data_IF_234423770065
#
_entry.id   IF_234423770065
#
_cell.length_a   1.000
_cell.length_b   1.000
_cell.length_c   1.000
_cell.angle_alpha   90.00
_cell.angle_beta   90.00
_cell.angle_gamma   90.00
#
_symmetry.space_group_name_H-M   'P 1'
#
loop_
_entity.id
_entity.type
_entity.pdbx_description
1 polymer ?
#
# COMPACT_ATOMS: atom_id res chain seq x y z
N UNK A 1 -52.44 -2.42 80.24
CA UNK A 1 -52.67 -3.44 78.88
C UNK A 1 -51.96 -2.85 77.81
N UNK A 2 -51.14 -3.52 77.50
CA UNK A 2 -50.20 -2.72 76.16
C UNK A 2 -50.52 -3.34 74.52
N UNK A 3 -51.50 -2.78 73.92
CA UNK A 3 -51.00 -3.28 72.75
C UNK A 3 -50.16 -3.42 71.69
N UNK A 4 -49.52 -4.36 70.92
CA UNK A 4 -48.37 -4.32 70.10
C UNK A 4 -49.52 -4.49 69.02
N UNK A 5 -49.05 -3.68 68.24
CA UNK A 5 -49.23 -3.73 66.63
C UNK A 5 -47.60 -3.66 66.14
N UNK A 6 -48.42 -5.15 65.40
CA UNK A 6 -47.44 -5.67 64.50
C UNK A 6 -46.79 -5.09 63.28
N UNK A 7 -45.91 -4.20 62.41
CA UNK A 7 -45.39 -3.87 61.57
C UNK A 7 -44.97 -4.56 60.41
N UNK A 8 -45.94 -4.68 59.16
CA UNK A 8 -45.31 -6.47 58.52
C UNK A 8 -44.99 -4.95 57.12
N UNK A 9 -43.20 -5.20 57.12
CA UNK A 9 -42.65 -4.15 56.37
C UNK A 9 -42.73 -5.52 55.09
N UNK A 10 -43.70 -5.01 53.60
CA UNK A 10 -43.26 -5.10 52.74
C UNK A 10 -42.33 -5.20 51.95
N UNK A 11 -41.24 -5.40 51.46
CA UNK A 11 -39.69 -4.97 51.08
C UNK A 11 -40.45 -5.60 49.27
N UNK A 12 -40.58 -4.23 48.60
CA UNK A 12 -40.73 -4.61 47.15
C UNK A 12 -39.20 -4.86 46.90
N UNK A 13 -39.02 -6.10 46.37
CA UNK A 13 -37.91 -5.90 45.25
C UNK A 13 -37.83 -5.92 44.19
N UNK A 14 -37.18 -4.76 43.48
CA UNK A 14 -37.17 -4.59 42.44
C UNK A 14 -36.37 -5.16 41.35
N UNK A 15 -36.36 -6.50 40.68
CA UNK A 15 -35.69 -7.12 39.85
C UNK A 15 -35.03 -6.15 38.66
N UNK A 16 -34.15 -5.50 38.63
CA UNK A 16 -34.32 -4.48 37.28
C UNK A 16 -33.12 -5.71 36.69
N UNK A 17 -33.94 -6.31 35.77
CA UNK A 17 -33.35 -7.04 34.52
C UNK A 17 -32.28 -6.16 34.01
N UNK A 18 -31.00 -6.62 33.97
CA UNK A 18 -30.10 -6.12 33.44
C UNK A 18 -29.92 -6.64 31.93
N UNK A 19 -30.64 -6.63 31.19
CA UNK A 19 -30.19 -7.63 29.72
C UNK A 19 -28.75 -6.95 29.29
N UNK A 20 -28.09 -7.89 30.04
CA UNK A 20 -26.45 -8.11 28.95
C UNK A 20 -26.98 -8.58 27.68
N UNK A 21 -26.48 -6.81 27.00
CA UNK A 21 -26.63 -7.41 25.53
C UNK A 21 -25.46 -8.27 25.39
N UNK A 22 -25.77 -9.37 24.79
CA UNK A 22 -24.28 -10.42 24.63
C UNK A 22 -24.46 -9.51 22.80
N UNK A 23 -23.31 -9.04 22.88
CA UNK A 23 -22.51 -8.76 21.95
C UNK A 23 -22.21 -10.30 21.54
N UNK A 24 -23.34 -10.63 20.20
CA UNK A 24 -23.38 -12.05 19.75
C UNK A 24 -21.76 -11.62 18.58
N UNK A 25 -20.74 -12.38 19.02
CA UNK A 25 -19.84 -12.44 18.01
C UNK A 25 -20.02 -13.32 16.96
N UNK A 26 -20.55 -12.44 15.85
CA UNK A 26 -20.44 -13.25 14.19
C UNK A 26 -19.20 -13.63 14.62
N UNK A 27 -18.54 -15.25 14.55
CA UNK A 27 -18.65 -15.74 14.41
C UNK A 27 -18.27 -16.51 12.64
N UNK A 28 -17.84 -15.41 11.95
CA UNK A 28 -18.00 -15.66 10.26
C UNK A 28 -17.34 -16.81 10.09
N UNK A 29 -18.00 -18.01 10.10
CA UNK A 29 -17.18 -18.75 9.96
C UNK A 29 -17.04 -19.31 8.18
N UNK A 30 -15.45 -19.13 8.03
CA UNK A 30 -15.29 -19.01 6.77
C UNK A 30 -14.49 -19.97 6.18
N UNK A 31 -15.58 -20.96 6.14
CA UNK A 31 -15.57 -22.62 6.02
C UNK A 31 -15.53 -23.51 4.34
N UNK A 32 -15.76 -21.73 3.55
CA UNK A 32 -16.04 -22.20 1.99
C UNK A 32 -15.25 -20.74 1.21
N UNK A 33 -14.33 -20.25 1.11
CA UNK A 33 -14.17 -19.18 0.56
C UNK A 33 -13.53 -19.28 -0.91
N UNK A 34 -13.28 -20.77 -0.78
CA UNK A 34 -12.34 -20.76 -2.41
C UNK A 34 -11.07 -20.29 -1.82
N UNK A 35 -9.95 -20.79 -3.29
CA UNK A 35 -8.44 -20.07 -3.34
C UNK A 35 -9.22 -18.57 -3.62
N UNK A 36 -7.85 -17.64 -3.21
CA UNK A 36 -7.21 -16.49 -3.65
C UNK A 36 -7.86 -16.53 -5.21
N UNK A 37 -8.46 -15.18 -5.71
CA UNK A 37 -8.93 -15.37 -7.29
C UNK A 37 -7.42 -14.81 -7.83
N UNK A 38 -6.53 -14.23 -7.58
CA UNK A 38 -5.24 -14.02 -8.39
C UNK A 38 -3.98 -14.77 -7.89
N UNK A 39 -2.73 -15.01 -8.69
CA UNK A 39 -1.85 -15.84 -8.67
C UNK A 39 -0.81 -14.41 -8.52
N UNK A 40 0.32 -14.75 -7.71
CA UNK A 40 1.79 -14.29 -7.53
C UNK A 40 1.05 -12.23 -6.78
N UNK A 41 1.87 -11.59 -7.37
CA UNK A 41 1.67 -10.10 -7.26
C UNK A 41 0.62 -9.93 -8.60
N UNK A 42 -0.74 -8.67 -8.00
CA UNK A 42 -0.95 -8.26 -8.84
C UNK A 42 -1.75 -7.51 -9.10
N UNK A 43 -2.04 -7.52 -10.58
CA UNK A 43 -1.56 -6.10 -11.56
C UNK A 43 -2.91 -5.81 -12.29
N UNK A 44 -3.74 -5.26 -12.49
CA UNK A 44 -5.00 -4.49 -13.23
C UNK A 44 -5.19 -4.60 -14.30
N UNK A 45 -5.84 -5.48 -14.98
CA UNK A 45 -6.11 -5.24 -16.56
C UNK A 45 -7.45 -4.67 -17.50
N UNK A 46 -7.67 -4.06 -17.91
CA UNK A 46 -6.69 -2.64 -18.16
C UNK A 46 -5.98 -1.60 -17.36
N UNK A 47 -4.96 -0.96 -17.49
CA UNK A 47 -4.07 -0.44 -16.27
C UNK A 47 -4.95 0.43 -15.52
N UNK A 48 -4.88 0.75 -14.19
CA UNK A 48 -5.43 2.05 -13.40
C UNK A 48 -4.51 3.09 -13.52
N UNK A 49 -3.22 3.17 -13.47
CA UNK A 49 -2.23 4.22 -13.78
C UNK A 49 -1.90 3.89 -14.99
N UNK A 50 -1.76 5.20 -15.74
CA UNK A 50 -0.85 5.09 -17.27
C UNK A 50 0.11 6.08 -17.59
N UNK A 51 0.79 6.02 -18.49
CA UNK A 51 1.35 7.17 -18.51
C UNK A 51 0.61 8.51 -18.94
N UNK A 52 -0.67 8.87 -19.32
CA UNK A 52 -1.51 9.82 -19.71
C UNK A 52 -1.94 10.41 -18.58
N UNK A 53 -2.10 9.89 -17.37
CA UNK A 53 -2.22 10.11 -15.80
C UNK A 53 -1.48 11.47 -15.61
N UNK A 54 -1.83 12.18 -14.77
CA UNK A 54 -1.13 13.44 -14.71
C UNK A 54 -0.23 13.10 -13.48
N UNK A 55 1.37 13.84 -13.82
CA UNK A 55 2.38 13.76 -12.72
C UNK A 55 2.28 15.01 -12.21
N UNK A 56 2.75 14.81 -10.61
CA UNK A 56 3.14 16.02 -9.87
C UNK A 56 4.62 16.49 -9.91
N UNK A 57 5.37 15.81 -10.85
CA UNK A 57 6.50 16.23 -10.64
C UNK A 57 7.06 17.33 -11.40
N UNK A 58 7.29 18.20 -10.74
CA UNK A 58 8.02 19.54 -11.37
C UNK A 58 9.37 19.75 -12.20
N UNK A 59 10.59 19.53 -10.88
CA UNK A 59 11.72 19.40 -11.83
C UNK A 59 12.92 18.70 -10.95
N UNK A 60 14.00 18.38 -11.06
CA UNK A 60 15.10 17.78 -10.27
C UNK A 60 16.21 18.41 -11.10
N UNK A 61 17.83 18.38 -10.45
CA UNK A 61 18.50 18.79 -10.38
C UNK A 61 20.06 18.04 -10.03
N UNK A 62 20.61 18.35 -11.00
CA UNK A 62 22.13 17.18 -9.95
C UNK A 62 22.66 18.05 -9.06
N UNK A 63 22.79 17.77 -7.69
CA UNK A 63 23.24 17.95 -6.78
C UNK A 63 25.08 17.44 -6.28
N UNK A 64 25.01 17.23 -7.23
CA UNK A 64 26.88 16.46 -6.80
C UNK A 64 26.74 14.58 -6.26
N UNK A 65 27.51 14.65 -5.68
CA UNK A 65 27.76 12.97 -5.36
C UNK A 65 28.19 12.87 -3.69
N UNK A 66 27.36 12.36 -3.00
CA UNK A 66 27.81 11.97 -1.57
C UNK A 66 28.06 10.76 -0.91
N UNK A 67 28.77 10.23 -0.11
CA UNK A 67 28.70 8.55 0.31
C UNK A 67 27.26 8.48 1.03
N UNK A 68 26.55 7.72 0.19
CA UNK A 68 25.21 7.03 0.67
C UNK A 68 25.64 5.52 0.90
N UNK A 69 24.89 4.98 1.61
CA UNK A 69 24.05 3.72 2.22
C UNK A 69 23.10 3.03 1.25
N UNK A 70 23.05 2.21 0.15
CA UNK A 70 22.26 1.57 -0.44
C UNK A 70 21.63 0.28 -0.39
N UNK A 71 20.41 -0.48 -0.58
CA UNK A 71 20.27 -1.66 -0.58
C UNK A 71 20.49 -2.43 -2.37
N UNK A 72 21.31 -3.31 -2.65
CA UNK A 72 21.61 -3.62 -3.84
C UNK A 72 20.90 -4.88 -3.79
N UNK A 73 20.16 -5.65 -4.80
CA UNK A 73 19.59 -6.67 -4.78
C UNK A 73 20.66 -7.70 -5.00
N UNK A 74 21.35 -7.69 -6.26
CA UNK A 74 22.37 -8.12 -6.66
C UNK A 74 22.97 -8.65 -5.97
N UNK A 75 23.39 -8.19 -4.89
CA UNK A 75 24.64 -8.98 -4.03
C UNK A 75 24.00 -8.94 -2.35
N UNK A 76 22.15 -8.80 -2.45
CA UNK A 76 21.62 -9.16 -1.41
C UNK A 76 22.59 -8.78 -0.22
N UNK A 77 23.06 -7.55 -0.24
CA UNK A 77 23.35 -6.46 0.95
C UNK A 77 23.23 -5.08 1.09
N UNK A 78 23.80 -4.31 1.92
CA UNK A 78 23.67 -2.66 1.96
C UNK A 78 25.28 -2.19 1.46
N UNK A 79 25.29 -1.68 0.62
CA UNK A 79 26.41 -1.02 0.17
C UNK A 79 27.08 0.46 0.13
N UNK A 80 28.17 1.13 0.70
CA UNK A 80 28.52 2.20 0.50
C UNK A 80 28.92 2.74 -0.70
N UNK A 81 28.41 3.89 -1.43
CA UNK A 81 28.87 4.26 -2.59
C UNK A 81 28.41 6.14 -2.65
N UNK A 82 29.03 6.70 -3.70
CA UNK A 82 28.67 8.03 -4.12
C UNK A 82 27.86 7.78 -4.98
N UNK A 83 26.46 7.54 -5.09
CA UNK A 83 25.65 7.89 -6.22
C UNK A 83 25.44 9.31 -6.91
N UNK A 84 25.10 9.47 -7.88
CA UNK A 84 24.52 10.51 -8.29
C UNK A 84 23.20 11.27 -7.40
N UNK A 85 23.04 12.59 -7.06
CA UNK A 85 22.01 12.92 -6.65
C UNK A 85 21.01 14.27 -6.98
N UNK A 86 19.88 13.88 -6.93
CA UNK A 86 18.73 14.42 -7.50
C UNK A 86 17.81 14.86 -6.73
N UNK A 87 17.79 15.83 -5.62
CA UNK A 87 16.45 15.94 -5.39
C UNK A 87 15.26 16.08 -6.34
N UNK A 88 14.29 15.56 -6.56
CA UNK A 88 13.53 15.57 -7.01
C UNK A 88 12.24 16.30 -6.23
N UNK A 89 11.48 17.28 -7.05
CA UNK A 89 10.53 18.37 -6.44
C UNK A 89 9.02 17.88 -6.88
N UNK A 90 7.98 18.05 -6.33
CA UNK A 90 6.58 17.73 -6.39
C UNK A 90 5.62 18.89 -6.17
N UNK A 91 4.34 19.39 -6.79
CA UNK A 91 3.74 20.35 -6.63
C UNK A 91 2.88 20.63 -5.65
N UNK A 92 2.82 18.82 -4.78
CA UNK A 92 2.22 19.03 -3.22
C UNK A 92 3.31 19.14 -2.58
N UNK A 93 4.09 19.91 -2.68
CA UNK A 93 5.56 20.08 -1.92
C UNK A 93 6.61 19.01 -1.16
N UNK A 94 6.13 17.62 -1.72
CA UNK A 94 7.28 16.66 -1.59
C UNK A 94 8.56 16.92 -1.65
N UNK A 95 9.48 16.74 -1.47
CA UNK A 95 11.02 16.17 -1.84
C UNK A 95 11.72 15.41 -1.58
N UNK A 96 12.11 14.44 -2.83
CA UNK A 96 12.63 12.95 -3.28
C UNK A 96 13.68 13.14 -3.30
N UNK A 97 14.94 12.46 -2.47
CA UNK A 97 16.50 12.08 -3.33
C UNK A 97 16.25 11.37 -3.92
N UNK A 98 16.67 11.07 -5.20
CA UNK A 98 16.87 10.22 -6.04
C UNK A 98 18.12 10.07 -6.22
N UNK A 99 18.78 8.54 -5.99
CA UNK A 99 20.21 8.15 -5.66
C UNK A 99 20.18 7.16 -6.85
N UNK A 100 21.36 7.97 -7.94
CA UNK A 100 21.56 6.82 -8.87
C UNK A 100 23.19 6.41 -8.86
N UNK A 101 23.02 5.15 -8.79
CA UNK A 101 24.34 4.01 -8.89
C UNK A 101 25.42 4.84 -10.07
N UNK A 102 26.68 4.92 -9.74
CA UNK A 102 27.84 5.46 -10.59
C UNK A 102 27.66 4.75 -11.51
N UNK A 103 27.48 3.44 -12.00
CA UNK A 103 27.80 2.52 -12.68
C UNK A 103 26.99 3.20 -13.72
N UNK A 104 25.89 4.15 -13.58
CA UNK A 104 25.33 4.77 -14.98
C UNK A 104 26.33 6.08 -15.88
N UNK A 105 27.69 6.00 -14.90
CA UNK A 105 29.13 6.49 -15.68
C UNK A 105 29.28 8.12 -16.04
N UNK A 106 27.96 8.81 -15.75
CA UNK A 106 27.75 10.39 -15.81
C UNK A 106 26.86 11.32 -15.42
N UNK A 107 26.69 12.09 -15.01
CA UNK A 107 25.26 13.32 -14.26
C UNK A 107 24.47 12.95 -15.42
N UNK A 108 24.74 12.95 -16.75
CA UNK A 108 23.69 13.77 -17.71
C UNK A 108 23.22 11.76 -17.70
N UNK A 109 23.56 11.03 -18.07
CA UNK A 109 23.26 9.77 -18.12
C UNK A 109 22.07 9.70 -16.90
N UNK A 110 22.75 9.57 -15.79
CA UNK A 110 21.96 9.21 -14.64
C UNK A 110 21.01 10.22 -14.11
N UNK A 111 20.60 11.15 -14.92
CA UNK A 111 19.63 12.49 -14.73
C UNK A 111 18.79 11.81 -15.72
N UNK A 112 19.13 11.61 -17.01
CA UNK A 112 17.76 10.67 -17.88
C UNK A 112 17.34 10.00 -17.19
N UNK A 113 17.53 9.04 -16.39
CA UNK A 113 17.05 7.67 -15.80
C UNK A 113 16.08 8.68 -14.51
N UNK A 114 16.56 9.47 -13.90
CA UNK A 114 16.14 9.89 -12.33
C UNK A 114 14.62 10.79 -13.10
N UNK A 115 14.87 11.07 -13.73
CA UNK A 115 14.03 11.74 -14.70
C UNK A 115 12.81 10.81 -15.03
N UNK A 116 13.01 10.10 -15.81
CA UNK A 116 12.18 8.68 -15.85
C UNK A 116 11.28 8.43 -14.64
N UNK A 117 11.84 7.96 -13.95
CA UNK A 117 11.00 7.55 -12.89
C UNK A 117 10.58 8.77 -11.71
N UNK A 118 11.17 9.77 -11.43
CA UNK A 118 10.22 10.61 -11.21
C UNK A 118 9.36 11.35 -11.57
N UNK A 119 9.14 10.92 -13.15
CA UNK A 119 7.81 11.53 -13.38
C UNK A 119 6.98 9.90 -13.23
N UNK A 120 7.14 9.05 -13.46
CA UNK A 120 6.18 7.69 -13.09
C UNK A 120 6.02 8.26 -11.50
N UNK A 121 6.91 8.14 -10.58
CA UNK A 121 6.17 7.99 -8.94
C UNK A 121 5.70 9.58 -9.27
N UNK A 122 5.68 10.64 -9.69
CA UNK A 122 4.54 11.40 -9.96
C UNK A 122 3.01 11.50 -9.74
N UNK A 123 2.88 10.15 -10.74
CA UNK A 123 1.50 9.68 -10.58
C UNK A 123 0.82 8.89 -9.31
N UNK A 124 1.88 8.77 -8.64
CA UNK A 124 1.14 8.07 -7.27
C UNK A 124 0.40 9.34 -6.69
N UNK A 125 -0.86 8.86 -5.35
CA UNK A 125 -0.89 9.68 -5.13
C UNK A 125 0.09 10.12 -3.68
N UNK A 126 -0.37 11.53 -3.23
CA UNK A 126 0.53 12.29 -2.31
C UNK A 126 0.52 11.41 -1.29
N UNK A 127 -0.58 9.71 -0.50
CA UNK A 127 -0.30 9.24 0.39
C UNK A 127 0.53 7.99 0.44
N UNK A 128 1.06 7.53 -1.12
CA UNK A 128 1.79 6.53 -1.62
C UNK A 128 3.28 7.27 -1.22
N UNK A 129 3.35 8.41 -1.58
CA UNK A 129 4.46 9.11 -1.96
C UNK A 129 5.00 9.87 -0.43
N UNK A 130 4.02 9.65 0.79
CA UNK A 130 4.81 11.04 1.54
C UNK A 130 5.84 10.56 2.63
N UNK A 131 5.93 9.12 2.58
CA UNK A 131 7.19 8.28 3.18
C UNK A 131 8.07 8.00 2.48
N UNK A 132 7.96 8.22 1.30
CA UNK A 132 9.29 8.05 0.24
C UNK A 132 10.23 9.19 0.58
N UNK A 133 11.24 8.74 0.94
CA UNK A 133 12.71 10.07 1.25
C UNK A 133 13.72 10.19 0.11
N UNK A 134 13.75 8.69 -0.06
CA UNK A 134 14.60 8.19 -1.32
C UNK A 134 14.46 7.86 -2.08
N UNK A 135 15.54 7.43 -3.35
CA UNK A 135 14.90 6.38 -4.91
C UNK A 135 16.13 5.62 -5.01
N UNK A 136 16.48 4.60 -4.72
CA UNK A 136 17.40 3.94 -4.93
C UNK A 136 17.61 3.43 -6.63
N UNK A 137 18.67 3.64 -7.39
CA UNK A 137 18.40 3.58 -8.92
C UNK A 137 19.61 3.03 -9.11
N UNK A 138 19.79 1.53 -9.47
CA UNK A 138 20.43 0.15 -10.15
C UNK A 138 20.03 -0.35 -11.05
N UNK A 139 21.56 -0.47 -11.75
CA UNK A 139 21.21 -1.61 -13.23
C UNK A 139 20.84 -2.90 -12.75
N UNK A 140 20.77 -3.90 -13.39
CA UNK A 140 20.49 -5.01 -12.98
C UNK A 140 18.80 -5.96 -13.30
N UNK A 141 18.87 -7.00 -13.24
CA UNK A 141 17.94 -7.74 -13.52
C UNK A 141 17.16 -8.31 -12.16
N UNK A 142 16.88 -7.22 -11.22
CA UNK A 142 16.47 -7.57 -9.69
C UNK A 142 15.13 -6.75 -9.62
N UNK A 143 14.08 -7.48 -8.87
CA UNK A 143 12.23 -7.10 -9.11
C UNK A 143 12.94 -5.75 -8.12
N UNK A 144 11.40 -4.75 -8.19
CA UNK A 144 11.73 -3.69 -7.18
C UNK A 144 11.43 -3.70 -5.96
N UNK A 145 11.51 -3.21 -4.69
CA UNK A 145 11.34 -2.92 -3.51
C UNK A 145 11.18 -1.52 -2.66
N UNK A 146 10.29 -1.52 -1.69
CA UNK A 146 9.67 -0.91 -0.99
C UNK A 146 9.95 -1.00 -0.11
N UNK A 147 9.80 0.15 1.13
CA UNK A 147 9.73 -0.11 2.70
C UNK A 147 11.21 0.78 2.86
N UNK A 148 11.26 0.94 4.37
CA UNK A 148 12.57 1.69 4.53
C UNK A 148 12.20 3.23 4.48
N UNK A 149 11.32 3.90 4.49
CA UNK A 149 11.37 5.43 3.62
C UNK A 149 12.22 5.67 1.88
N UNK A 150 12.14 4.64 1.21
CA UNK A 150 12.64 3.78 0.13
C UNK A 150 11.71 3.26 -1.08
N UNK A 151 12.29 3.49 -2.22
CA UNK A 151 11.61 3.15 -3.70
C UNK A 151 13.04 2.43 -4.18
N UNK A 152 13.45 1.07 -4.42
CA UNK A 152 14.21 0.27 -5.02
C UNK A 152 14.05 0.29 -6.30
N UNK A 153 14.74 0.28 -7.49
CA UNK A 153 14.98 0.59 -8.84
C UNK A 153 15.71 -0.25 -9.09
N UNK A 154 15.81 -1.23 -10.14
CA UNK A 154 16.68 -1.93 -11.17
C UNK A 154 16.04 -2.16 -12.75
N UNK A 155 16.98 -1.01 -13.17
CA UNK A 155 16.22 -0.43 -14.43
C UNK A 155 16.29 -1.95 -15.77
N UNK A 156 17.16 -2.36 -15.77
CA UNK A 156 17.02 -3.64 -16.60
C UNK A 156 15.75 -4.82 -16.30
N UNK A 157 15.37 -4.86 -15.03
CA UNK A 157 14.11 -5.70 -15.09
C UNK A 157 13.04 -4.44 -15.24
N UNK A 158 13.55 -3.65 -14.49
CA UNK A 158 12.38 -2.65 -15.05
C UNK A 158 11.70 -2.30 -16.73
N UNK A 159 12.88 -2.44 -17.56
CA UNK A 159 12.55 -2.28 -19.05
C UNK A 159 11.95 -3.47 -19.30
N UNK A 160 12.30 -5.00 -19.00
CA UNK A 160 12.19 -5.87 -19.78
C UNK A 160 10.38 -6.56 -18.88
N UNK A 161 10.45 -6.51 -17.91
CA UNK A 161 9.31 -7.11 -16.89
C UNK A 161 7.96 -5.99 -16.99
N UNK A 162 8.25 -4.37 -16.67
CA UNK A 162 7.33 -3.79 -16.23
C UNK A 162 7.19 -2.68 -16.52
N UNK A 163 7.99 -2.61 -18.12
CA UNK A 163 7.85 -1.17 -18.93
C UNK A 163 6.83 -2.14 -20.34
N UNK A 164 7.45 -3.23 -20.66
CA UNK A 164 7.13 -3.63 -21.93
C UNK A 164 5.80 -4.58 -21.58
N UNK A 165 5.06 -4.69 -20.61
CA UNK A 165 3.91 -5.00 -20.02
C UNK A 165 3.22 -4.13 -19.24
N UNK A 166 3.32 -2.54 -19.71
CA UNK A 166 2.17 -1.83 -18.89
C UNK A 166 2.29 -1.56 -17.57
N UNK A 167 3.03 -2.46 -16.61
CA UNK A 167 2.41 -2.33 -15.35
C UNK A 167 3.59 -1.77 -14.52
N UNK A 168 4.18 -0.85 -14.90
CA UNK A 168 5.27 0.07 -14.29
C UNK A 168 4.65 1.12 -13.09
N UNK A 169 3.52 1.70 -13.56
CA UNK A 169 3.06 2.68 -12.07
C UNK A 169 2.36 1.92 -11.54
N UNK A 170 1.72 0.51 -11.92
CA UNK A 170 0.76 -0.11 -10.87
C UNK A 170 1.81 -1.09 -10.03
N UNK A 171 3.20 -1.72 -10.05
CA UNK A 171 4.30 -1.70 -9.94
C UNK A 171 5.06 -0.94 -8.45
N UNK A 172 4.87 0.41 -8.94
CA UNK A 172 5.19 1.64 -8.06
C UNK A 172 4.03 1.84 -7.06
N UNK A 173 2.70 1.62 -7.09
CA UNK A 173 1.60 1.53 -6.12
C UNK A 173 1.48 0.28 -4.88
N UNK A 174 2.12 -0.74 -5.77
CA UNK A 174 2.78 -2.08 -4.48
C UNK A 174 3.66 -1.52 -3.71
N UNK A 175 5.05 -1.42 -4.17
CA UNK A 175 6.62 -0.98 -3.82
C UNK A 175 5.84 0.28 -2.76
N UNK A 176 5.28 1.67 -3.13
CA UNK A 176 4.86 3.08 -2.32
C UNK A 176 3.87 2.52 -1.29
N UNK A 177 3.06 1.56 -1.48
CA UNK A 177 2.80 1.26 -0.37
C UNK A 177 2.69 0.45 1.12
N UNK A 178 4.23 -1.00 0.66
CA UNK A 178 5.10 -0.90 1.46
C UNK A 178 5.27 0.01 2.40
N UNK A 179 6.22 1.23 1.89
CA UNK A 179 6.77 2.25 2.26
C UNK A 179 5.53 3.22 2.71
N UNK A 180 4.69 3.60 2.45
CA UNK A 180 3.45 4.40 3.04
C UNK A 180 2.21 3.93 3.92
N UNK A 181 2.35 2.92 4.07
CA UNK A 181 0.61 2.16 3.95
C UNK A 181 1.37 1.23 5.24
N UNK A 182 2.34 0.13 5.09
CA UNK A 182 2.50 -1.24 6.22
C UNK A 182 2.73 -0.17 7.72
N UNK A 183 3.38 0.21 7.48
CA UNK A 183 4.18 0.70 9.19
C UNK A 183 2.36 1.59 9.88
N UNK A 184 1.63 1.86 9.14
CA UNK A 184 0.43 2.38 10.09
C UNK A 184 -0.76 1.29 9.65
N UNK A 185 -0.88 0.47 8.83
CA UNK A 185 -1.94 -0.04 8.71
C UNK A 185 -1.60 -2.00 8.80
N UNK A 186 -0.41 -2.37 8.63
CA UNK A 186 -0.36 -3.96 8.81
C UNK A 186 -0.30 -4.41 10.39
N UNK A 187 -0.33 -3.91 11.40
CA UNK A 187 -0.62 -4.23 12.60
C UNK A 187 -1.91 -3.46 13.29
N UNK A 188 -2.54 -2.66 12.38
CA UNK A 188 -4.08 -1.76 12.78
C UNK A 188 -4.93 -3.32 13.41
N UNK A 189 -5.47 -3.37 14.64
CA UNK A 189 -6.37 -4.50 14.83
C UNK A 189 -7.47 -4.15 14.01
N UNK A 190 -7.78 -3.03 13.86
CA UNK A 190 -9.50 -3.41 12.39
C UNK A 190 -9.05 -3.66 11.37
N UNK A 191 -7.45 -3.73 10.84
CA UNK A 191 -6.97 -4.40 9.61
C UNK A 191 -7.24 -5.79 9.89
N UNK A 192 -6.47 -6.35 11.18
CA UNK A 192 -6.10 -7.75 11.23
C UNK A 192 -7.34 -8.05 11.52
N UNK A 193 -8.82 -7.32 11.95
CA UNK A 193 -9.83 -8.15 12.18
C UNK A 193 -10.64 -8.22 10.66
N UNK A 194 -10.45 -7.02 9.75
CA UNK A 194 -10.75 -7.21 8.31
C UNK A 194 -10.35 -8.66 7.58
N UNK A 195 -9.01 -8.31 7.90
CA UNK A 195 -8.15 -9.86 7.08
C UNK A 195 -8.62 -10.97 7.23
N UNK A 196 -9.28 -11.23 9.15
CA UNK A 196 -9.33 -12.45 9.32
C UNK A 196 -10.94 -12.59 9.02
N UNK A 197 -11.85 -11.77 9.28
CA UNK A 197 -13.58 -11.59 8.52
C UNK A 197 -13.60 -12.52 6.94
N UNK A 198 -12.57 -11.41 6.21
CA UNK A 198 -12.58 -11.12 4.39
C UNK A 198 -12.65 -13.17 4.22
N UNK A 199 -12.06 -13.87 5.39
CA UNK A 199 -11.94 -15.02 5.10
C UNK A 199 -11.22 -15.82 4.06
N UNK A 200 -10.58 -14.90 2.96
CA UNK A 200 -10.00 -15.23 1.82
C UNK A 200 -8.67 -14.02 1.71
N UNK A 201 -7.67 -14.12 1.13
CA UNK A 201 -6.92 -12.97 0.35
C UNK A 201 -6.73 -13.07 -1.08
N UNK A 202 -6.73 -11.59 -1.45
CA UNK A 202 -7.03 -11.28 -2.72
C UNK A 202 -6.21 -12.14 -3.68
N UNK A 203 -4.88 -12.40 -3.41
CA UNK A 203 -3.83 -13.26 -4.02
C UNK A 203 -3.46 -14.37 -3.58
N UNK A 204 -2.80 -15.42 -3.99
CA UNK A 204 -2.08 -16.49 -3.28
C UNK A 204 -0.92 -15.94 -2.35
N UNK A 205 0.26 -14.62 -3.39
CA UNK A 205 1.05 -14.12 -2.58
C UNK A 205 0.76 -13.38 -1.25
N UNK A 206 -0.32 -12.81 -1.35
CA UNK A 206 -0.77 -12.39 0.11
C UNK A 206 -1.02 -13.18 1.44
N UNK A 207 -1.81 -13.87 0.73
CA UNK A 207 -2.25 -15.50 1.47
C UNK A 207 -0.69 -16.23 2.05
N UNK A 208 0.07 -15.98 1.42
CA UNK A 208 1.31 -17.00 1.98
C UNK A 208 2.12 -16.14 2.53
N UNK A 209 1.46 -14.56 2.35
CA UNK A 209 2.91 -13.25 3.18
C UNK A 209 2.03 -12.56 3.82
N UNK A 210 1.52 -12.95 4.86
CA UNK A 210 -0.38 -12.13 5.31
C UNK A 210 0.40 -10.78 5.95
N UNK A 211 1.60 -10.89 6.72
CA UNK A 211 1.76 -9.92 7.44
C UNK A 211 2.66 -9.15 6.53
N UNK A 212 3.11 -9.07 5.73
CA UNK A 212 3.70 -7.91 4.79
C UNK A 212 3.54 -8.39 3.16
N UNK A 213 2.75 -8.62 2.71
CA UNK A 213 1.82 -8.19 1.24
C UNK A 213 1.27 -8.09 1.26
N UNK A 214 0.09 -8.26 2.63
CA UNK A 214 -1.22 -8.47 2.46
C UNK A 214 -2.35 -6.38 2.24
N UNK A 215 -1.39 -5.55 2.77
CA UNK A 215 -1.14 -4.58 2.62
C UNK A 215 -1.48 -3.89 1.15
N UNK A 216 -0.09 -4.47 0.45
CA UNK A 216 0.46 -3.82 -0.74
C UNK A 216 -0.62 -4.53 -1.54
N UNK A 217 -0.81 -5.69 -1.70
CA UNK A 217 -1.91 -6.50 -2.65
C UNK A 217 -3.10 -6.12 -2.67
N UNK A 218 -3.61 -5.54 -1.33
CA UNK A 218 -5.08 -5.68 -1.21
C UNK A 218 -5.00 -3.87 -1.89
N UNK A 219 -4.03 -2.89 -1.77
CA UNK A 219 -4.33 -1.46 -2.00
C UNK A 219 -4.61 -1.47 -3.38
N UNK A 220 -3.82 -2.37 -4.11
CA UNK A 220 -4.17 -1.81 -5.98
C UNK A 220 -5.30 -2.14 -6.35
N UNK A 221 -6.04 -3.13 -6.38
CA UNK A 221 -7.35 -3.18 -6.15
C UNK A 221 -8.39 -2.75 -5.41
N UNK A 222 -8.08 -2.39 -4.45
CA UNK A 222 -9.39 -0.95 -3.48
C UNK A 222 -9.15 0.64 -4.19
N UNK A 223 -7.67 1.05 -5.30
CA UNK A 223 -7.74 1.68 -5.87
C UNK A 223 -8.08 1.95 -6.93
N UNK A 224 -8.47 0.43 -7.64
CA UNK A 224 -8.72 0.43 -8.70
C UNK A 224 -10.42 0.57 -8.61
N UNK A 225 -11.31 -0.01 -7.96
CA UNK A 225 -12.37 0.27 -7.74
C UNK A 225 -13.21 1.72 -6.92
N UNK A 226 -12.21 1.64 -6.31
CA UNK A 226 -12.86 2.78 -5.26
C UNK A 226 -12.36 4.05 -6.19
N UNK A 227 -11.84 4.57 -7.22
CA UNK A 227 -10.87 5.59 -7.53
C UNK A 227 -10.59 5.85 -9.42
N UNK A 228 -11.02 4.74 -9.76
CA UNK A 228 -10.49 3.80 -11.18
C UNK A 228 -11.67 2.88 -11.74
N UNK A 229 -12.48 3.25 -10.88
CA UNK A 229 -13.54 1.70 -11.55
C UNK A 229 -13.91 1.51 -12.87
N UNK A 230 -14.00 2.98 -13.26
CA UNK A 230 -14.38 3.09 -14.80
C UNK A 230 -13.46 2.78 -15.85
N UNK A 231 -12.14 2.30 -15.22
CA UNK A 231 -11.24 1.39 -16.03
C UNK A 231 -11.04 -0.09 -16.06
N UNK A 232 -11.89 -0.76 -15.37
CA UNK A 232 -11.79 -2.46 -15.31
C UNK A 232 -13.27 -2.61 -15.67
N UNK A 233 -12.72 -4.02 -15.88
CA UNK A 233 -14.44 -4.47 -16.15
C UNK A 233 -15.15 -4.96 -14.74
N UNK A 234 -16.48 -4.59 -15.41
CA UNK A 234 -17.57 -5.18 -14.03
C UNK A 234 -17.27 -6.49 -13.16
N UNK A 235 -16.74 -7.23 -14.20
CA UNK A 235 -16.47 -8.87 -13.70
C UNK A 235 -14.84 -8.68 -12.38
N UNK A 236 -14.32 -8.03 -12.69
CA UNK A 236 -12.71 -7.62 -11.98
C UNK A 236 -13.41 -7.19 -10.92
N UNK A 237 -14.63 -5.87 -10.62
CA UNK A 237 -14.50 -5.60 -9.88
C UNK A 237 -15.57 -5.91 -9.04
N UNK A 238 -16.30 -7.17 -9.52
CA UNK A 238 -17.25 -7.81 -8.27
C UNK A 238 -16.26 -8.87 -7.84
N UNK A 239 -15.32 -9.23 -8.51
CA UNK A 239 -14.55 -10.63 -8.03
C UNK A 239 -13.66 -9.68 -6.80
N UNK A 240 -12.96 -8.71 -7.21
CA UNK A 240 -12.70 -7.92 -5.77
C UNK A 240 -13.54 -7.46 -4.73
N UNK A 241 -14.35 -7.02 -5.19
CA UNK A 241 -15.39 -6.73 -3.94
C UNK A 241 -15.71 -7.89 -3.05
N UNK A 242 -16.16 -9.13 -3.81
CA UNK A 242 -16.20 -10.64 -3.27
C UNK A 242 -15.23 -11.25 -2.32
N UNK A 243 -13.93 -10.76 -3.08
CA UNK A 243 -12.72 -11.47 -2.15
C UNK A 243 -12.20 -10.62 -0.78
N UNK A 244 -12.41 -9.53 -1.11
CA UNK A 244 -11.53 -8.81 -0.04
C UNK A 244 -12.84 -7.58 0.71
N UNK A 245 -14.17 -7.64 0.90
CA UNK A 245 -14.83 -7.09 1.49
C UNK A 245 -14.65 -6.12 2.50
N UNK A 246 -14.29 -6.27 3.69
CA UNK A 246 -13.83 -6.32 4.75
C UNK A 246 -12.82 -5.01 4.75
N UNK A 247 -11.48 -5.53 3.78
CA UNK A 247 -10.47 -4.28 3.76
C UNK A 247 -10.43 -3.46 2.95
N UNK A 248 -11.64 -3.92 1.79
CA UNK A 248 -12.40 -2.57 1.14
C UNK A 248 -13.09 -1.71 2.32
N UNK A 249 -13.99 -2.21 2.98
CA UNK A 249 -14.66 -1.42 3.95
C UNK A 249 -13.34 -0.41 5.41
N UNK A 250 -12.41 -1.76 4.98
CA UNK A 250 -11.37 -0.49 6.60
C UNK A 250 -10.71 0.15 5.18
N UNK A 251 -10.32 0.37 4.44
CA UNK A 251 -9.76 1.55 3.76
C UNK A 251 -10.33 2.71 3.37
N UNK A 252 -11.85 2.43 3.36
CA UNK A 252 -12.85 3.41 2.95
C UNK A 252 -12.96 4.42 4.31
N UNK A 253 -12.85 3.62 5.16
CA UNK A 253 -12.65 4.04 6.81
C UNK A 253 -11.33 5.53 7.12
N UNK A 254 -10.44 5.49 6.01
CA UNK A 254 -9.28 5.95 5.85
C UNK A 254 -9.72 7.48 5.46
N UNK A 255 -8.34 8.13 5.58
CA UNK A 255 -8.65 9.36 4.41
C UNK A 255 -7.28 9.63 3.78
N UNK A 256 -7.23 9.20 3.01
CA UNK A 256 -6.13 9.02 2.47
C UNK A 256 -6.11 10.43 1.40
N UNK A 257 -4.59 10.53 1.19
CA UNK A 257 -4.47 12.14 0.12
C UNK A 257 -4.65 11.59 -1.21
N UNK A 258 -5.26 11.72 -2.06
CA UNK A 258 -5.60 11.12 -3.24
C UNK A 258 -4.59 11.93 -4.36
N UNK A 259 -4.10 13.20 -4.07
CA UNK A 259 -3.70 13.71 -5.36
C UNK A 259 -2.96 13.54 -5.94
N UNK A 260 -2.85 13.42 -7.43
CA UNK A 260 -2.75 14.11 -7.98
C UNK A 260 -4.62 13.31 -9.12
N UNK A 261 -4.84 12.02 -8.35
CA UNK A 261 -6.14 11.20 -8.64
C UNK A 261 -7.25 12.31 -8.46
N UNK A 262 -7.67 12.99 -7.16
CA UNK A 262 -8.56 13.71 -6.59
C UNK A 262 -7.99 14.35 -6.55
#
# INVERSE_FOLDING_TARGET
MIKNYLIILIVFSLSTCLSKGSKEKISNDCTDHGPPPFHGTIFINPDIITSSDPSTFIDLFYNGKALRTMYDRRVSDWINLEPYLFPATYDDNLTIEIQVNPEFGSPEKAELVAKKYAVVIGRLTTELRKDVETVWIHRGLEAFGGGNNNLLIHTDWSEKHYEDQGILEETFVHEAAHTSLDSYHAKDPDWLNAQSTDCTFISDYAKEHPEREDIAESYLPYFAIKYRRERGPESLIEKIEKAIPNRIEYFNKKTFKMYPVE
#
